data_IF_361245100916
#
_entry.id   IF_361245100916
#
_cell.length_a   1.000
_cell.length_b   1.000
_cell.length_c   1.000
_cell.angle_alpha   90.00
_cell.angle_beta   90.00
_cell.angle_gamma   90.00
#
_symmetry.space_group_name_H-M   'P 1'
#
loop_
_entity.id
_entity.type
_entity.pdbx_description
1 polymer ?
#
# COMPACT_ATOMS: atom_id res chain seq x y z
N UNK A 1 9.34 11.30 13.03
CA UNK A 1 9.05 9.79 12.95
C UNK A 1 8.52 9.75 11.03
N UNK A 2 8.90 8.87 10.29
CA UNK A 2 8.34 8.62 8.82
C UNK A 2 8.12 7.13 9.07
N UNK A 3 6.70 7.44 8.48
CA UNK A 3 5.90 6.26 7.87
C UNK A 3 6.02 6.11 6.37
N UNK A 4 6.53 4.53 5.67
CA UNK A 4 6.72 4.09 4.80
C UNK A 4 5.57 3.45 4.48
N UNK A 5 5.07 3.70 3.51
CA UNK A 5 3.83 3.25 2.62
C UNK A 5 4.43 2.11 1.95
N UNK A 6 4.93 1.38 1.88
CA UNK A 6 5.08 0.11 0.43
C UNK A 6 3.51 -0.13 0.15
N UNK A 7 3.03 0.41 -0.82
CA UNK A 7 1.73 0.31 -1.28
C UNK A 7 2.09 -0.93 -2.60
N UNK A 8 2.58 -1.44 -3.09
CA UNK A 8 2.97 -2.50 -3.92
C UNK A 8 1.64 -2.17 -4.71
N UNK A 9 1.53 -3.60 -5.50
CA UNK A 9 0.35 -3.69 -6.18
C UNK A 9 -0.18 -4.91 -6.04
N UNK A 10 -1.06 -5.26 -6.58
CA UNK A 10 -2.00 -6.73 -6.70
C UNK A 10 -0.93 -7.62 -7.33
N UNK A 11 -0.36 -8.72 -7.25
CA UNK A 11 0.06 -10.02 -7.91
C UNK A 11 1.50 -9.48 -8.07
N UNK A 12 2.27 -8.48 -7.64
CA UNK A 12 3.37 -8.40 -7.13
C UNK A 12 4.36 -8.92 -5.90
N UNK A 13 5.50 -9.34 -6.23
CA UNK A 13 5.97 -9.90 -5.24
C UNK A 13 5.73 -10.93 -4.28
N UNK A 14 4.96 -11.23 -4.18
CA UNK A 14 3.89 -12.49 -3.22
C UNK A 14 4.60 -12.22 -1.67
N UNK A 15 4.61 -10.56 -1.35
CA UNK A 15 5.31 -10.53 -0.05
C UNK A 15 6.81 -11.11 0.88
N UNK A 16 7.53 -11.25 -0.84
CA UNK A 16 8.64 -11.52 -0.74
C UNK A 16 9.47 -10.44 0.16
N UNK A 17 9.17 -9.11 -0.76
CA UNK A 17 9.96 -7.74 0.35
C UNK A 17 9.41 -7.93 1.26
N UNK A 18 8.41 -7.90 1.91
CA UNK A 18 7.95 -7.88 3.57
C UNK A 18 8.84 -9.00 3.88
N UNK A 19 8.69 -10.13 3.80
CA UNK A 19 9.65 -11.39 4.31
C UNK A 19 10.90 -10.79 4.83
N UNK A 20 11.46 -10.25 3.68
CA UNK A 20 13.00 -9.83 3.40
C UNK A 20 12.88 -8.79 4.82
N UNK A 21 12.38 -7.69 4.70
CA UNK A 21 12.14 -6.92 5.85
C UNK A 21 11.77 -7.45 7.18
N UNK A 22 10.88 -8.33 7.46
CA UNK A 22 10.99 -8.79 8.92
C UNK A 22 11.76 -9.87 8.91
N UNK A 23 13.10 -10.67 7.81
CA UNK A 23 14.06 -11.28 8.73
C UNK A 23 14.94 -10.85 8.73
N UNK A 24 15.19 -9.11 8.50
CA UNK A 24 16.11 -8.50 8.72
C UNK A 24 15.99 -7.37 9.89
N UNK A 25 14.83 -7.28 10.59
CA UNK A 25 14.08 -6.57 11.34
C UNK A 25 14.93 -6.13 12.46
N UNK A 26 15.74 -7.03 12.96
CA UNK A 26 16.88 -6.72 14.47
C UNK A 26 17.87 -5.50 14.04
N UNK A 27 18.38 -6.07 12.71
CA UNK A 27 19.54 -5.06 12.13
C UNK A 27 18.82 -3.92 11.51
N UNK A 28 17.23 -3.77 11.30
CA UNK A 28 16.78 -2.42 10.92
C UNK A 28 16.31 -1.77 12.41
N UNK A 29 16.41 -2.62 13.50
CA UNK A 29 16.03 -2.11 14.64
C UNK A 29 17.04 -1.17 14.98
N UNK A 30 18.40 -1.49 15.07
CA UNK A 30 19.27 -0.73 15.50
C UNK A 30 19.47 0.21 14.68
N UNK A 31 19.19 0.51 13.75
CA UNK A 31 19.21 1.84 12.77
C UNK A 31 17.93 2.67 12.77
N UNK A 32 16.97 2.41 14.13
CA UNK A 32 15.72 3.04 14.43
C UNK A 32 14.15 2.96 13.67
N UNK A 33 14.61 1.75 12.94
CA UNK A 33 13.26 1.60 11.85
C UNK A 33 12.95 0.19 12.35
N UNK A 34 11.40 0.19 12.50
CA UNK A 34 10.49 -0.31 12.38
C UNK A 34 10.04 -0.96 11.64
N UNK A 35 9.76 -2.79 11.55
CA UNK A 35 9.31 -3.33 10.46
C UNK A 35 8.13 -4.28 11.19
N UNK A 36 6.60 -3.47 11.65
CA UNK A 36 5.65 -4.51 12.06
C UNK A 36 5.38 -5.58 11.33
N UNK A 37 4.83 -6.98 12.20
CA UNK A 37 4.39 -7.63 11.39
C UNK A 37 2.88 -7.75 10.51
N UNK A 38 2.66 -7.79 8.74
CA UNK A 38 1.69 -7.45 8.98
C UNK A 38 0.22 -7.48 9.19
N UNK A 39 0.17 -8.87 9.56
CA UNK A 39 -0.78 -9.41 10.64
C UNK A 39 -1.73 -8.37 11.53
N UNK A 40 -0.68 -7.89 11.89
CA UNK A 40 -1.09 -6.74 13.49
C UNK A 40 -1.52 -5.12 12.52
N UNK A 41 -1.25 -4.49 11.60
CA UNK A 41 -1.45 -3.71 10.93
C UNK A 41 -2.68 -3.13 10.16
N UNK A 42 -2.78 -4.88 9.02
CA UNK A 42 -3.41 -4.51 7.90
C UNK A 42 -5.05 -4.36 8.15
N UNK A 43 -5.60 -5.01 9.20
CA UNK A 43 -7.17 -5.18 9.48
C UNK A 43 -7.18 -3.84 10.52
N UNK A 44 -6.37 -3.13 11.51
CA UNK A 44 -6.70 -2.01 12.28
C UNK A 44 -6.66 -1.13 11.16
N UNK A 45 -5.31 -0.35 10.53
CA UNK A 45 -5.46 0.35 9.85
C UNK A 45 -6.52 0.62 8.26
N UNK A 46 -7.21 -0.75 8.13
CA UNK A 46 -8.70 -0.68 7.14
C UNK A 46 -9.72 -0.45 8.36
N UNK A 47 -9.76 -0.80 9.19
CA UNK A 47 -10.80 -0.51 10.10
C UNK A 47 -10.79 1.32 10.89
N UNK A 48 -9.44 1.63 11.19
CA UNK A 48 -9.65 2.71 11.65
C UNK A 48 -9.78 3.52 9.86
N UNK A 49 -9.07 3.51 9.08
CA UNK A 49 -9.81 4.64 7.78
C UNK A 49 -10.91 4.26 7.74
N UNK A 50 -12.08 3.43 7.52
CA UNK A 50 -13.34 3.45 7.65
C UNK A 50 -13.44 4.18 8.44
N UNK A 51 -13.66 3.90 10.17
CA UNK A 51 -14.03 4.75 10.97
C UNK A 51 -13.90 5.99 10.69
N UNK A 52 -13.09 6.53 10.66
CA UNK A 52 -12.69 8.06 10.33
C UNK A 52 -13.17 8.50 8.67
N UNK A 53 -13.47 8.18 8.09
CA UNK A 53 -14.46 8.41 7.12
C UNK A 53 -13.58 9.46 6.18
N UNK A 54 -12.46 9.41 6.30
CA UNK A 54 -11.76 10.29 5.75
C UNK A 54 -11.56 12.04 6.21
N UNK A 55 -11.88 11.83 7.66
CA UNK A 55 -11.12 12.53 8.93
C UNK A 55 -10.04 12.55 8.87
N UNK A 56 -9.25 12.98 9.66
CA UNK A 56 -8.03 12.78 10.44
C UNK A 56 -8.11 12.46 11.58
N UNK A 57 -7.08 11.48 12.03
CA UNK A 57 -7.23 11.11 13.78
C UNK A 57 -6.65 12.08 14.59
N UNK A 58 -7.39 11.98 15.73
CA UNK A 58 -6.83 12.50 17.09
C UNK A 58 -5.81 12.17 17.20
N UNK A 59 -4.37 12.91 18.38
CA UNK A 59 -3.60 12.59 19.04
C UNK A 59 -3.88 10.97 19.44
N UNK A 60 -4.93 11.03 20.25
CA UNK A 60 -5.07 9.60 21.33
C UNK A 60 -5.73 8.29 20.06
N UNK A 61 -5.69 8.86 18.92
CA UNK A 61 -6.26 7.73 18.08
C UNK A 61 -4.97 7.31 17.62
N UNK A 62 -3.97 8.34 16.96
CA UNK A 62 -2.54 8.20 16.48
C UNK A 62 -1.78 6.67 17.09
N UNK A 63 -1.99 7.42 18.65
CA UNK A 63 -0.45 7.12 19.66
C UNK A 63 -1.50 5.47 19.72
N UNK A 64 -3.00 5.83 19.72
CA UNK A 64 -3.11 3.97 19.92
C UNK A 64 -2.84 2.80 18.93
N UNK A 65 -2.95 3.36 17.71
CA UNK A 65 -2.71 2.42 16.50
C UNK A 65 -1.29 2.54 16.81
N UNK A 66 -0.49 3.40 16.72
CA UNK A 66 1.14 3.04 16.81
C UNK A 66 1.32 2.21 17.75
N UNK A 67 0.73 2.41 19.26
CA UNK A 67 1.01 1.40 20.00
C UNK A 67 0.81 -0.06 19.80
N UNK A 68 -0.17 0.02 18.78
CA UNK A 68 -0.96 -1.33 18.34
C UNK A 68 0.08 -2.25 17.55
N UNK A 69 0.49 -1.48 16.19
CA UNK A 69 0.97 -2.31 15.29
C UNK A 69 2.72 -2.42 15.79
N UNK A 70 2.92 -1.68 16.60
CA UNK A 70 4.37 -1.52 16.94
C UNK A 70 5.09 -2.59 18.17
N UNK A 71 6.25 -2.92 18.27
CA UNK A 71 6.51 -3.81 19.03
C UNK A 71 7.62 -2.66 19.97
N UNK A 72 8.26 -2.08 19.75
CA UNK A 72 9.05 -1.15 20.19
C UNK A 72 8.55 -0.14 20.34
N UNK A 73 8.73 1.21 21.28
CA UNK A 73 7.96 2.35 20.85
C UNK A 73 8.56 3.80 20.25
N UNK A 74 10.33 3.51 20.22
CA UNK A 74 10.70 4.79 20.16
C UNK A 74 11.26 4.03 18.13
N UNK A 75 11.04 4.06 17.48
CA UNK A 75 11.28 4.24 16.12
C UNK A 75 11.64 5.71 14.81
N UNK A 76 12.16 6.18 14.01
CA UNK A 76 12.32 6.90 13.97
C UNK A 76 11.82 6.96 12.16
N UNK A 77 11.79 5.53 11.77
CA UNK A 77 11.13 5.36 10.61
C UNK A 77 9.94 3.95 10.79
N UNK A 78 8.69 3.36 10.72
CA UNK A 78 8.13 2.89 10.35
C UNK A 78 7.78 2.08 8.99
N UNK A 79 8.01 0.57 8.51
CA UNK A 79 7.48 0.81 7.06
C UNK A 79 6.34 -0.60 6.76
N UNK A 80 5.26 0.05 6.47
CA UNK A 80 4.11 -0.53 6.04
C UNK A 80 3.98 -0.98 5.03
N UNK A 81 3.41 -2.71 4.53
CA UNK A 81 3.30 -3.35 3.48
C UNK A 81 2.15 -3.48 3.26
N UNK A 82 1.16 -3.44 2.28
CA UNK A 82 -0.04 -3.74 2.20
C UNK A 82 -0.55 -3.42 0.54
N UNK A 83 -0.82 -4.50 -0.54
CA UNK A 83 -0.82 -3.87 -1.72
C UNK A 83 -2.53 -3.98 -1.50
N UNK A 84 -3.38 -3.67 -0.74
CA UNK A 84 -4.84 -3.34 -1.03
C UNK A 84 -4.58 -1.59 -0.06
N UNK A 85 -3.38 -1.41 0.19
CA UNK A 85 -3.63 0.53 0.20
C UNK A 85 -4.54 1.06 -1.13
N UNK A 86 -4.01 0.49 -2.02
CA UNK A 86 -4.02 0.74 -3.60
C UNK A 86 -5.68 0.79 -3.94
N UNK A 87 -6.27 -0.30 -3.41
CA UNK A 87 -7.89 -1.13 -3.47
C UNK A 87 -7.95 -2.40 -2.56
N UNK A 88 -9.39 -2.67 -3.79
CA UNK A 88 -8.96 -4.43 -3.49
C UNK A 88 -9.05 -5.09 -4.36
N UNK A 89 -8.52 -5.98 -4.65
CA UNK A 89 -8.63 -7.21 -6.26
C UNK A 89 -9.55 -6.67 -7.25
N UNK A 90 -10.60 -7.02 -6.51
CA UNK A 90 -11.95 -6.46 -7.56
C UNK A 90 -12.19 -5.15 -8.38
N UNK A 91 -11.71 -4.42 -7.56
CA UNK A 91 -12.15 -2.20 -7.81
C UNK A 91 -10.62 -2.33 -8.58
N UNK A 92 -9.59 -2.45 -8.92
CA UNK A 92 -8.65 -2.38 -9.12
C UNK A 92 -8.25 -1.79 -10.64
N UNK A 93 -9.42 -2.18 -11.23
CA UNK A 93 -9.56 -2.36 -13.46
C UNK A 93 -10.76 -1.24 -12.86
N UNK A 94 -11.76 -0.70 -11.85
CA UNK A 94 -12.94 0.61 -12.44
C UNK A 94 -12.26 1.89 -12.96
N UNK A 95 -12.65 1.32 -14.54
CA UNK A 95 -12.37 3.07 -15.18
C UNK A 95 -11.04 2.55 -15.59
N UNK A 96 -10.21 3.12 -15.02
CA UNK A 96 -8.67 3.03 -14.86
C UNK A 96 -7.78 2.22 -14.13
N UNK A 97 -6.75 2.03 -14.12
CA UNK A 97 -5.87 1.44 -13.46
C UNK A 97 -5.66 2.10 -11.69
N UNK A 98 -6.09 1.14 -10.54
CA UNK A 98 -6.58 1.48 -9.41
C UNK A 98 -7.24 2.94 -9.63
N UNK A 99 -7.75 3.28 -10.18
CA UNK A 99 -8.71 4.97 -10.12
C UNK A 99 -8.70 5.42 -8.70
N UNK A 100 -8.99 4.79 -7.80
CA UNK A 100 -9.22 5.26 -6.48
C UNK A 100 -8.21 5.48 -5.76
N UNK A 101 -6.62 4.90 -6.18
CA UNK A 101 -5.87 4.54 -5.36
C UNK A 101 -5.29 6.32 -4.40
N UNK A 102 -5.62 7.50 -5.07
CA UNK A 102 -5.53 8.74 -4.30
C UNK A 102 -5.92 8.95 -3.32
N UNK A 103 -7.20 9.29 -3.34
CA UNK A 103 -8.32 9.22 -2.14
C UNK A 103 -8.02 8.02 -0.92
N UNK A 104 -7.73 6.22 -1.42
CA UNK A 104 -7.46 5.57 -0.52
C UNK A 104 -6.09 5.72 0.27
N UNK A 105 -5.13 6.25 -0.64
CA UNK A 105 -3.88 6.12 -0.31
C UNK A 105 -3.54 7.45 1.30
N UNK A 106 -4.74 8.58 0.88
CA UNK A 106 -4.42 9.34 1.53
C UNK A 106 -5.46 9.12 3.10
N UNK A 107 -6.40 8.27 2.81
CA UNK A 107 -6.92 7.93 4.04
C UNK A 107 -6.31 7.30 4.68
N UNK A 108 -5.03 6.62 4.77
CA UNK A 108 -4.07 5.90 5.41
C UNK A 108 -3.29 6.56 6.29
N UNK A 109 -2.63 7.79 5.12
CA UNK A 109 -1.87 9.00 5.76
C UNK A 109 -2.63 9.97 6.84
N UNK A 110 -3.95 9.96 6.77
CA UNK A 110 -5.07 10.51 7.76
C UNK A 110 -4.81 9.59 8.90
N UNK A 111 -4.88 8.56 9.18
CA UNK A 111 -4.65 8.02 10.50
C UNK A 111 -3.34 8.45 10.86
N UNK A 112 -2.12 9.53 10.37
CA UNK A 112 -1.17 9.51 11.15
C UNK A 112 -0.78 11.04 10.54
N UNK A 113 -1.63 12.17 10.61
CA UNK A 113 -1.39 13.61 10.12
C UNK A 113 0.00 13.87 10.78
N UNK A 114 0.55 13.56 11.48
CA UNK A 114 1.96 14.02 12.59
C UNK A 114 3.35 13.74 11.75
N UNK A 115 2.80 12.10 11.07
CA UNK A 115 4.06 11.34 10.82
C UNK A 115 4.12 11.94 9.25
N UNK A 116 5.61 12.19 8.80
CA UNK A 116 6.01 11.82 7.17
C UNK A 116 5.61 10.36 6.42
N UNK A 117 4.75 10.75 5.19
CA UNK A 117 4.78 9.61 5.03
C UNK A 117 5.76 9.51 3.11
N UNK A 118 6.02 8.20 3.30
CA UNK A 118 6.36 8.02 2.40
C UNK A 118 5.89 7.46 1.11
N UNK A 119 5.62 6.92 0.35
CA UNK A 119 5.43 6.13 -0.45
C UNK A 119 6.26 5.24 -1.45
N UNK A 120 5.87 4.04 -1.71
CA UNK A 120 6.42 3.33 -2.42
C UNK A 120 5.91 2.08 -3.43
N UNK A 121 6.24 2.23 -4.31
CA UNK A 121 5.17 1.53 -5.97
C UNK A 121 5.98 0.78 -6.38
N UNK A 122 5.79 -0.62 -6.63
CA UNK A 122 5.97 -1.88 -7.81
C UNK A 122 4.82 -1.64 -8.80
N UNK A 123 5.32 -1.40 -10.19
CA UNK A 123 4.54 -1.64 -11.38
C UNK A 123 4.39 -2.85 -11.46
N UNK A 124 4.16 -3.39 -12.46
CA UNK A 124 3.81 -4.75 -13.50
C UNK A 124 3.28 -4.38 -14.47
N UNK A 125 4.20 -4.72 -15.55
CA UNK A 125 3.87 -5.67 -16.59
C UNK A 125 1.87 -5.45 -16.96
N UNK A 126 1.26 -4.99 -17.48
CA UNK A 126 0.19 -4.71 -17.43
C UNK A 126 -0.45 -5.79 -18.12
N UNK A 127 0.29 -6.43 -19.73
CA UNK A 127 -0.14 -7.79 -20.27
C UNK A 127 -0.06 -9.35 -19.29
N UNK A 128 0.98 -9.17 -18.13
CA UNK A 128 1.41 -10.31 -17.03
C UNK A 128 0.20 -9.66 -15.49
N UNK A 129 0.01 -8.53 -15.73
CA UNK A 129 -1.07 -8.09 -14.59
C UNK A 129 -2.37 -8.39 -14.43
N UNK A 130 -3.18 -7.66 -15.85
CA UNK A 130 -4.46 -8.23 -15.89
C UNK A 130 -5.11 -9.66 -15.55
N UNK A 131 -4.13 -10.53 -16.35
CA UNK A 131 -4.58 -11.67 -16.04
C UNK A 131 -4.26 -12.67 -14.54
N UNK A 132 -3.22 -11.84 -14.43
CA UNK A 132 -3.01 -12.84 -12.61
C UNK A 132 -3.79 -12.15 -11.69
N UNK A 133 -4.06 -10.68 -11.95
CA UNK A 133 -5.41 -10.18 -11.01
C UNK A 133 -6.47 -10.64 -10.84
N UNK A 134 -7.04 -11.30 -12.69
CA UNK A 134 -8.44 -12.01 -13.06
C UNK A 134 -8.07 -13.40 -12.06
N UNK A 135 -7.45 -14.17 -12.35
CA UNK A 135 -6.92 -15.25 -11.22
C UNK A 135 -6.95 -15.00 -9.78
N UNK A 136 -6.68 -14.35 -9.27
CA UNK A 136 -6.34 -13.85 -8.03
C UNK A 136 -8.32 -13.70 -7.24
N UNK A 137 -8.82 -12.99 -8.27
CA UNK A 137 -10.70 -12.58 -8.36
C UNK A 137 -11.15 -13.40 -8.33
N UNK A 138 -10.91 -14.71 -9.20
CA UNK A 138 -11.39 -15.62 -9.83
C UNK A 138 -11.77 -16.76 -8.40
N UNK A 139 -10.24 -16.77 -7.99
CA UNK A 139 -9.97 -17.85 -6.94
C UNK A 139 -11.28 -17.57 -5.72
N UNK A 140 -11.12 -16.52 -5.46
CA UNK A 140 -12.17 -15.43 -4.71
C UNK A 140 -14.33 -15.70 -4.88
N UNK A 141 -14.30 -16.24 -5.88
CA UNK A 141 -15.38 -16.42 -6.17
C UNK A 141 -16.50 -15.01 -7.10
N UNK A 142 -15.35 -14.51 -7.30
CA UNK A 142 -15.33 -12.97 -7.70
C UNK A 142 -16.38 -13.37 -9.41
N UNK A 143 -16.96 -12.13 -10.31
CA UNK A 143 -17.52 -12.62 -11.56
C UNK A 143 -15.81 -11.53 -12.47
N UNK A 144 -15.92 -12.09 -13.49
CA UNK A 144 -14.79 -11.38 -14.26
C UNK A 144 -14.81 -9.56 -14.60
N UNK A 145 -13.97 -9.94 -13.80
CA UNK A 145 -12.67 -7.95 -13.77
C UNK A 145 -13.01 -7.51 -15.06
N UNK A 146 -12.05 -8.50 -16.33
CA UNK A 146 -11.61 -7.49 -17.23
C UNK A 146 -13.26 -7.53 -18.29
N UNK A 147 -14.52 -7.97 -18.09
CA UNK A 147 -15.63 -7.50 -18.78
C UNK A 147 -15.58 -6.10 -19.28
N UNK A 148 -15.61 -5.66 -20.52
CA UNK A 148 -15.91 -4.13 -20.92
C UNK A 148 -15.06 -3.52 -21.13
N UNK A 149 -13.26 -3.70 -20.01
CA UNK A 149 -12.25 -3.15 -20.23
C UNK A 149 -11.42 -3.12 -21.42
N UNK A 150 -10.81 -1.86 -22.17
CA UNK A 150 -9.60 -2.44 -22.85
C UNK A 150 -8.52 -1.98 -22.23
N UNK A 151 -8.03 -3.17 -22.38
CA UNK A 151 -6.05 -3.34 -21.78
C UNK A 151 -5.39 -1.98 -22.42
N UNK A 152 -5.81 -1.59 -23.37
CA UNK A 152 -4.46 -0.21 -23.94
C UNK A 152 -4.89 0.45 -22.95
N UNK A 153 -6.03 1.15 -22.61
CA UNK A 153 -6.13 2.33 -21.30
C UNK A 153 -5.78 2.00 -19.82
N UNK A 154 -5.37 0.79 -19.56
CA UNK A 154 -5.51 0.25 -18.45
C UNK A 154 -3.40 0.67 -18.15
N UNK A 155 -3.63 1.81 -18.15
CA UNK A 155 -1.77 2.74 -17.73
C UNK A 155 -1.86 2.97 -15.96
N UNK A 156 -0.30 2.90 -15.46
CA UNK A 156 -0.24 3.20 -14.65
C UNK A 156 0.49 4.39 -14.12
N UNK A 157 0.47 5.42 -15.34
CA UNK A 157 0.49 6.62 -15.29
C UNK A 157 -0.85 7.68 -14.30
N UNK A 158 -1.57 6.78 -14.86
CA UNK A 158 -3.07 7.17 -14.17
C UNK A 158 -3.03 6.99 -12.72
N UNK A 159 -2.67 5.99 -12.28
CA UNK A 159 -2.69 5.63 -10.79
C UNK A 159 -1.56 6.57 -9.89
N UNK A 160 -0.26 7.02 -11.06
CA UNK A 160 0.53 7.57 -10.76
C UNK A 160 0.23 8.72 -10.46
N UNK A 161 -0.68 9.53 -11.13
CA UNK A 161 -1.30 10.55 -11.16
C UNK A 161 -1.76 10.82 -10.04
N UNK A 162 -3.08 10.34 -9.44
CA UNK A 162 -4.00 9.94 -8.66
C UNK A 162 -3.53 9.87 -7.80
N UNK A 163 -2.14 9.22 -7.30
CA UNK A 163 -1.79 9.38 -5.86
C UNK A 163 -1.19 10.77 -5.78
N UNK A 164 -0.26 11.31 -6.71
CA UNK A 164 0.13 12.80 -6.62
C UNK A 164 -0.75 13.88 -6.27
N UNK A 165 -1.73 13.73 -7.18
CA UNK A 165 -2.93 14.73 -7.05
C UNK A 165 -3.31 14.85 -5.42
N UNK A 166 -3.61 13.66 -5.48
CA UNK A 166 -4.61 13.39 -3.58
C UNK A 166 -3.45 13.36 -2.52
N UNK A 167 -2.23 12.96 -3.00
CA UNK A 167 -1.36 13.47 -1.63
C UNK A 167 0.29 14.45 -2.11
N UNK A 168 -0.36 15.61 -2.57
CA UNK A 168 0.37 16.90 -2.90
C UNK A 168 1.49 16.75 -1.72
N UNK A 169 2.79 16.84 -2.28
CA UNK A 169 4.52 16.79 -1.26
C UNK A 169 4.93 15.38 -0.72
N UNK A 170 4.10 14.58 -1.22
CA UNK A 170 4.76 12.99 -0.50
C UNK A 170 5.75 12.93 -2.00
N UNK A 171 6.50 12.37 -1.41
CA UNK A 171 7.61 11.54 -2.03
C UNK A 171 7.20 10.02 -2.69
N UNK A 172 7.12 9.85 -3.86
CA UNK A 172 6.50 8.52 -4.33
C UNK A 172 7.86 7.89 -5.32
N UNK A 173 8.22 6.59 -4.73
CA UNK A 173 9.22 6.31 -5.54
C UNK A 173 8.79 5.21 -6.51
N UNK A 174 8.85 5.15 -7.87
CA UNK A 174 8.37 4.14 -8.53
C UNK A 174 9.10 2.96 -9.18
N UNK A 175 9.62 1.65 -9.11
CA UNK A 175 10.27 0.62 -10.37
C UNK A 175 9.35 -0.52 -10.84
N UNK A 176 9.58 -0.98 -11.91
CA UNK A 176 9.31 -2.30 -12.10
C UNK A 176 9.43 -3.76 -11.13
N UNK A 177 8.22 -4.28 -10.73
CA UNK A 177 8.30 -5.56 -10.31
C UNK A 177 9.06 -6.69 -10.53
N UNK A 178 9.00 -6.57 -11.97
CA UNK A 178 10.03 -7.22 -12.70
C UNK A 178 11.80 -7.29 -12.22
N UNK A 179 12.01 -5.70 -11.79
CA UNK A 179 13.74 -5.58 -11.48
C UNK A 179 14.14 -5.94 -10.05
N UNK A 180 12.47 -6.18 -9.30
CA UNK A 180 12.80 -6.28 -7.98
C UNK A 180 14.20 -7.00 -7.71
N UNK A 181 15.14 -8.14 -8.14
CA UNK A 181 15.50 -9.22 -7.97
C UNK A 181 16.93 -7.86 -7.86
N UNK A 182 17.00 -6.78 -9.11
CA UNK A 182 18.67 -6.27 -8.74
C UNK A 182 17.97 -4.75 -8.06
N UNK A 183 16.93 -4.88 -7.28
CA UNK A 183 17.24 -3.70 -6.28
C UNK A 183 17.34 -4.39 -4.78
#
# INVERSE_FOLDING_TARGET
>A
MRIVYHLGAHCTDEDRLVRCLLKNRAALAEQGIAVPSPTRYRKLLRDTAMQLRGQTASEETQALVMQQIMDEPDADRVILSWPSFLSFPAWALRGSLYAAAGERVRAFTRIFPDAEAEFHLALRNPATFLPSLQDAVNAKGREDILTGIDPMQMRWSDAVRQILIHNPGVPLTVWCNEETPLI
#
